data_IF_555030021682
#
_entry.id   IF_555030021682
#
_cell.length_a   1.000
_cell.length_b   1.000
_cell.length_c   1.000
_cell.angle_alpha   90.00
_cell.angle_beta   90.00
_cell.angle_gamma   90.00
#
_symmetry.space_group_name_H-M   'P 1'
#
loop_
_entity.id
_entity.type
_entity.pdbx_description
1 polymer ?
#
# COMPACT_ATOMS: atom_id res chain seq x y z
N UNK A 1 23.37 63.51 21.49
CA UNK A 1 23.22 62.27 20.42
C UNK A 1 22.19 61.16 20.13
N UNK A 2 21.32 61.34 18.77
CA UNK A 2 21.40 61.14 17.52
C UNK A 2 21.39 59.31 17.95
N UNK A 3 20.48 58.51 17.67
CA UNK A 3 19.77 58.36 16.57
C UNK A 3 18.22 57.93 16.30
N UNK A 4 17.51 58.89 15.59
CA UNK A 4 16.02 58.00 15.23
C UNK A 4 16.41 57.00 14.15
N UNK A 5 15.69 55.97 14.19
CA UNK A 5 15.63 55.02 13.18
C UNK A 5 13.98 54.97 12.72
N UNK A 6 14.00 56.11 11.65
CA UNK A 6 12.43 55.71 10.87
C UNK A 6 12.20 54.39 10.11
N UNK A 7 11.33 53.73 10.49
CA UNK A 7 11.02 52.16 9.95
C UNK A 7 10.30 52.57 8.45
N UNK A 8 11.00 52.05 7.68
CA UNK A 8 10.53 52.11 6.65
C UNK A 8 9.67 51.47 6.32
N UNK A 9 8.13 51.29 6.07
CA UNK A 9 7.27 50.77 5.88
C UNK A 9 7.27 50.70 4.01
N UNK A 10 7.54 50.12 3.44
CA UNK A 10 7.77 49.67 2.02
C UNK A 10 6.54 49.31 1.29
N UNK A 11 5.07 49.70 0.91
CA UNK A 11 3.95 49.63 0.66
C UNK A 11 4.57 49.42 -0.47
N UNK A 12 4.38 47.91 -1.04
CA UNK A 12 3.97 47.40 -2.25
C UNK A 12 3.01 47.74 -2.80
N UNK A 13 2.46 48.67 -3.69
CA UNK A 13 1.26 48.71 -4.40
C UNK A 13 1.23 47.77 -4.94
N UNK A 14 0.23 46.51 -5.19
CA UNK A 14 0.04 45.65 -6.23
C UNK A 14 -0.92 46.14 -7.12
N UNK A 15 -0.52 45.89 -8.40
CA UNK A 15 -1.51 46.98 -9.36
C UNK A 15 -2.84 46.34 -9.63
N UNK A 16 -3.67 47.16 -9.60
CA UNK A 16 -4.94 47.57 -9.64
C UNK A 16 -5.13 46.62 -11.08
N UNK A 17 -5.20 45.38 -10.94
CA UNK A 17 -5.43 44.47 -12.54
C UNK A 17 -6.30 43.28 -12.00
N UNK A 18 -6.92 43.13 -11.32
CA UNK A 18 -7.99 41.74 -11.07
C UNK A 18 -8.19 41.34 -11.93
N UNK A 19 -7.49 40.33 -13.30
CA UNK A 19 -7.97 39.54 -14.01
C UNK A 19 -8.82 38.54 -13.35
N UNK A 20 -10.36 38.15 -13.94
CA UNK A 20 -11.37 37.65 -13.31
C UNK A 20 -10.32 36.10 -13.37
N UNK A 21 -9.99 35.53 -12.08
CA UNK A 21 -9.31 34.30 -11.98
C UNK A 21 -11.07 33.45 -12.58
N UNK A 22 -10.62 33.56 -13.39
CA UNK A 22 -11.81 32.30 -14.22
C UNK A 22 -11.60 31.14 -13.47
N UNK A 23 -12.47 31.05 -12.24
CA UNK A 23 -12.79 29.83 -11.37
C UNK A 23 -12.79 28.39 -12.17
N UNK A 24 -11.77 28.16 -12.57
CA UNK A 24 -12.57 26.94 -13.89
C UNK A 24 -12.71 26.14 -13.05
N UNK A 25 -14.19 25.55 -13.49
CA UNK A 25 -14.90 24.47 -12.58
C UNK A 25 -14.35 23.18 -12.31
N UNK A 26 -13.67 23.33 -11.53
CA UNK A 26 -12.71 21.94 -10.61
C UNK A 26 -13.66 21.10 -11.59
N UNK A 27 -13.74 20.03 -12.07
CA UNK A 27 -13.98 18.84 -11.89
C UNK A 27 -14.15 18.21 -11.17
N UNK A 28 -15.47 18.51 -10.70
CA UNK A 28 -15.52 18.01 -9.17
C UNK A 28 -15.77 16.68 -9.22
N UNK A 29 -15.03 15.80 -9.18
CA UNK A 29 -15.21 14.34 -8.67
C UNK A 29 -16.52 13.88 -8.76
N UNK A 30 -16.80 12.78 -9.57
CA UNK A 30 -18.28 12.30 -9.56
C UNK A 30 -18.47 11.98 -7.69
N UNK A 31 -19.46 12.36 -8.02
CA UNK A 31 -20.44 11.94 -6.16
C UNK A 31 -19.82 10.43 -5.98
N UNK A 32 -18.90 10.11 -5.21
CA UNK A 32 -18.38 8.94 -5.15
C UNK A 32 -18.99 7.48 -4.21
N UNK A 33 -19.97 8.48 -3.45
CA UNK A 33 -20.96 7.64 -2.92
C UNK A 33 -21.57 6.34 -3.72
N UNK A 34 -21.94 6.61 -5.19
CA UNK A 34 -22.59 6.13 -6.25
C UNK A 34 -22.18 5.22 -6.51
N UNK A 35 -20.29 5.17 -6.93
CA UNK A 35 -19.73 4.23 -7.48
C UNK A 35 -20.03 2.95 -6.58
N UNK A 36 -19.70 1.81 -7.08
CA UNK A 36 -20.02 0.23 -6.70
C UNK A 36 -18.61 0.39 -6.09
N UNK A 37 -17.58 1.06 -5.86
CA UNK A 37 -16.56 0.55 -5.67
C UNK A 37 -16.41 1.26 -4.15
N UNK A 38 -16.65 2.36 -3.94
CA UNK A 38 -17.01 2.99 -2.64
C UNK A 38 -17.76 2.63 -1.90
N UNK A 39 -18.84 1.81 -2.29
CA UNK A 39 -19.52 0.76 -1.33
C UNK A 39 -19.56 -0.28 -0.72
N UNK A 40 -18.60 -0.91 -1.65
CA UNK A 40 -17.55 -1.95 -2.12
C UNK A 40 -16.45 -1.73 -0.50
N UNK A 41 -15.90 -0.40 -0.62
CA UNK A 41 -15.15 -0.22 0.72
C UNK A 41 -15.58 0.01 2.50
N UNK A 42 -16.52 0.54 1.88
CA UNK A 42 -17.31 0.58 3.13
C UNK A 42 -18.32 -0.72 3.94
N UNK A 43 -18.30 -1.71 2.98
CA UNK A 43 -18.88 -3.31 3.27
C UNK A 43 -17.85 -3.78 3.53
N UNK A 44 -16.50 -3.94 2.97
CA UNK A 44 -14.70 -4.55 3.40
C UNK A 44 -15.29 -4.48 5.25
N UNK A 45 -15.85 -3.46 5.85
CA UNK A 45 -15.67 -3.54 7.01
C UNK A 45 -16.11 -4.33 8.04
N UNK A 46 -17.27 -5.22 7.33
CA UNK A 46 -18.29 -6.19 7.37
C UNK A 46 -17.55 -7.61 7.27
N UNK A 47 -16.17 -7.56 6.36
CA UNK A 47 -15.41 -8.99 6.02
C UNK A 47 -14.92 -9.18 7.47
N UNK A 48 -15.17 -10.11 7.86
CA UNK A 48 -14.51 -10.57 8.78
C UNK A 48 -13.12 -11.56 8.74
N UNK A 49 -12.09 -11.60 9.91
CA UNK A 49 -10.92 -11.90 9.74
C UNK A 49 -10.26 -14.04 9.60
N UNK A 50 -11.29 -14.54 9.79
CA UNK A 50 -11.20 -15.99 10.06
C UNK A 50 -10.16 -16.31 8.73
N UNK A 51 -11.10 -16.25 7.41
CA UNK A 51 -10.30 -16.88 6.24
C UNK A 51 -8.23 -16.38 5.87
N UNK A 52 -8.27 -15.31 6.53
CA UNK A 52 -6.63 -14.27 6.46
C UNK A 52 -6.11 -15.37 7.81
N UNK A 53 -6.53 -15.67 8.62
CA UNK A 53 -6.02 -15.88 9.79
C UNK A 53 -5.67 -17.34 9.57
N UNK A 54 -6.84 -18.23 8.91
CA UNK A 54 -6.46 -19.46 8.56
C UNK A 54 -4.95 -19.59 7.17
N UNK A 55 -4.72 -18.52 6.25
CA UNK A 55 -3.49 -18.37 5.65
C UNK A 55 -2.61 -18.06 5.64
N UNK A 56 -2.73 -16.90 7.29
CA UNK A 56 -1.22 -16.92 7.93
C UNK A 56 -0.73 -17.83 8.75
N UNK A 57 -1.95 -18.62 9.37
CA UNK A 57 -1.46 -19.99 9.77
C UNK A 57 -0.80 -20.85 8.66
N UNK A 58 -1.62 -21.18 7.85
CA UNK A 58 -0.85 -22.13 6.72
C UNK A 58 0.71 -21.55 6.57
N UNK A 59 0.41 -20.29 5.95
CA UNK A 59 1.81 -19.89 5.51
C UNK A 59 2.84 -19.70 6.68
N UNK A 60 2.75 -19.83 7.80
CA UNK A 60 4.23 -20.09 8.89
C UNK A 60 4.41 -21.40 8.90
N UNK A 61 3.25 -22.49 8.84
CA UNK A 61 3.37 -23.80 8.62
C UNK A 61 4.62 -24.08 7.79
N UNK A 62 4.30 -23.71 5.81
CA UNK A 62 4.98 -23.99 5.32
C UNK A 62 6.29 -23.53 5.01
N UNK A 63 6.27 -22.29 5.25
CA UNK A 63 7.68 -21.45 5.10
C UNK A 63 8.71 -21.57 6.42
N UNK A 64 9.50 -20.50 6.47
CA UNK A 64 10.34 -21.21 7.40
C UNK A 64 10.09 -19.99 8.15
N UNK A 65 10.38 -19.83 9.62
CA UNK A 65 9.66 -18.95 10.93
C UNK A 65 11.19 -17.70 10.64
N UNK A 66 10.44 -16.90 10.50
CA UNK A 66 11.02 -15.67 10.88
C UNK A 66 12.30 -15.09 11.46
N UNK A 67 13.23 -14.48 10.89
CA UNK A 67 14.70 -14.83 12.22
C UNK A 67 14.52 -13.76 13.20
N UNK A 68 15.12 -14.24 14.43
CA UNK A 68 15.48 -13.67 15.78
C UNK A 68 15.44 -12.38 15.39
N UNK A 69 15.73 -11.51 14.88
CA UNK A 69 15.43 -10.23 15.01
C UNK A 69 14.79 -9.74 14.40
N UNK A 70 13.46 -10.05 13.70
CA UNK A 70 12.54 -9.65 13.59
C UNK A 70 11.80 -9.44 14.46
N UNK A 71 10.96 -8.21 14.51
CA UNK A 71 10.00 -7.74 15.39
C UNK A 71 8.28 -8.78 15.08
N UNK A 72 7.97 -8.49 13.82
CA UNK A 72 6.64 -9.33 13.26
C UNK A 72 7.57 -10.91 12.65
N UNK A 73 6.60 -11.79 13.73
CA UNK A 73 6.69 -13.45 13.00
C UNK A 73 5.77 -13.45 12.45
N UNK A 74 4.84 -13.09 12.29
CA UNK A 74 3.53 -13.68 11.61
C UNK A 74 4.01 -13.04 10.00
N UNK A 75 4.77 -12.86 9.40
CA UNK A 75 5.33 -12.86 7.62
C UNK A 75 6.61 -14.21 8.17
N UNK A 76 5.88 -15.45 7.30
CA UNK A 76 7.15 -16.70 7.01
C UNK A 76 8.23 -15.51 6.18
N UNK A 77 9.13 -16.84 6.25
CA UNK A 77 9.96 -16.56 4.67
C UNK A 77 9.97 -17.63 4.21
N UNK A 78 10.08 -17.83 2.66
CA UNK A 78 9.84 -18.69 1.58
C UNK A 78 8.35 -19.05 1.61
N UNK A 79 7.46 -19.13 2.55
CA UNK A 79 5.95 -18.99 2.19
C UNK A 79 5.69 -17.81 0.98
N UNK A 80 4.80 -18.54 0.09
CA UNK A 80 3.97 -17.45 -0.64
C UNK A 80 2.36 -17.55 -0.51
N UNK A 81 1.59 -16.43 -0.48
CA UNK A 81 0.17 -16.25 -0.41
C UNK A 81 -0.56 -16.41 -1.38
N UNK A 82 -1.89 -15.79 -1.32
CA UNK A 82 -2.13 -16.03 -2.23
C UNK A 82 -2.52 -15.36 -3.54
N UNK A 83 -2.34 -15.79 -4.85
CA UNK A 83 -2.19 -14.96 -5.95
C UNK A 83 -3.47 -14.81 -6.65
N UNK A 84 -3.68 -13.58 -7.37
CA UNK A 84 -4.52 -13.04 -7.86
C UNK A 84 -4.94 -14.09 -8.34
N UNK A 85 -6.22 -15.08 -8.82
CA UNK A 85 -6.36 -16.02 -9.55
C UNK A 85 -6.31 -16.16 -11.01
N UNK A 86 -6.63 -15.07 -11.62
CA UNK A 86 -6.27 -14.81 -12.89
C UNK A 86 -4.58 -14.82 -13.32
N UNK A 87 -3.17 -14.56 -12.38
CA UNK A 87 -2.30 -14.75 -12.91
C UNK A 87 -1.35 -15.90 -13.02
N UNK A 88 -2.08 -17.01 -12.55
CA UNK A 88 -0.94 -18.09 -12.62
C UNK A 88 -0.23 -18.17 -11.76
N UNK A 89 0.64 -19.01 -11.44
CA UNK A 89 1.90 -19.24 -11.04
C UNK A 89 2.95 -18.88 -11.60
N UNK A 90 3.66 -17.62 -11.53
CA UNK A 90 5.04 -17.15 -12.06
C UNK A 90 6.30 -17.86 -11.06
N UNK A 91 6.45 -18.65 -11.34
CA UNK A 91 7.88 -19.43 -10.77
C UNK A 91 8.70 -19.17 -11.84
N UNK A 92 10.05 -19.59 -10.94
CA UNK A 92 11.35 -19.58 -11.76
C UNK A 92 11.17 -20.47 -12.82
N UNK A 93 11.30 -19.72 -13.99
CA UNK A 93 11.55 -20.79 -15.17
C UNK A 93 10.16 -21.39 -15.34
N UNK A 94 9.29 -21.18 -14.94
CA UNK A 94 7.90 -22.24 -14.76
C UNK A 94 8.04 -23.75 -14.18
N UNK A 95 9.00 -23.32 -12.97
CA UNK A 95 9.80 -24.66 -12.85
C UNK A 95 8.63 -24.94 -11.43
N UNK A 96 8.13 -26.33 -11.00
CA UNK A 96 7.55 -26.65 -10.01
C UNK A 96 7.59 -26.06 -9.05
N UNK A 97 6.52 -25.48 -8.37
CA UNK A 97 6.49 -24.82 -6.82
C UNK A 97 6.70 -26.31 -5.80
N UNK A 98 7.91 -26.08 -4.93
CA UNK A 98 7.90 -26.41 -3.31
C UNK A 98 7.34 -25.62 -2.29
N UNK A 99 5.85 -26.06 -2.21
CA UNK A 99 5.00 -25.60 -1.01
C UNK A 99 5.34 -25.71 0.26
N UNK A 100 6.26 -26.80 0.79
CA UNK A 100 6.58 -26.96 2.03
C UNK A 100 8.02 -27.29 1.93
N UNK A 101 8.94 -25.95 2.41
CA UNK A 101 10.47 -25.79 2.65
C UNK A 101 10.75 -26.53 3.49
N UNK A 102 10.23 -27.87 4.14
CA UNK A 102 10.80 -28.71 4.89
C UNK A 102 11.26 -29.65 3.85
N UNK A 103 10.99 -29.61 2.50
CA UNK A 103 10.63 -30.84 1.57
C UNK A 103 12.09 -30.37 0.37
N UNK A 104 12.71 -29.51 0.46
CA UNK A 104 13.71 -28.93 -0.37
C UNK A 104 14.80 -29.85 -0.19
N UNK A 105 14.98 -30.42 0.67
CA UNK A 105 15.68 -31.41 0.65
C UNK A 105 15.74 -32.73 -0.12
N UNK A 106 14.79 -32.71 -0.79
CA UNK A 106 14.04 -33.93 -1.93
C UNK A 106 15.09 -33.48 -3.24
N UNK A 107 15.17 -32.14 -3.23
CA UNK A 107 15.61 -31.69 -4.54
C UNK A 107 17.38 -31.21 -4.55
N UNK A 108 17.75 -31.29 -5.72
CA UNK A 108 19.38 -30.85 -5.69
C UNK A 108 19.55 -29.64 -5.69
N UNK A 109 18.69 -28.48 -5.83
CA UNK A 109 17.88 -27.00 -6.04
C UNK A 109 16.81 -26.75 -5.86
N UNK A 110 16.79 -25.36 -5.05
CA UNK A 110 15.52 -24.91 -5.12
C UNK A 110 15.73 -23.38 -5.28
N UNK A 111 14.66 -22.81 -6.20
CA UNK A 111 14.83 -21.46 -6.00
C UNK A 111 13.16 -20.81 -5.79
#
# INVERSE_FOLDING_TARGET
MHHRAAALQRSVALPAAAHPLHLNRRWHHPDLSKLRGWKAVEKEAEVGHAAWQREQEHALKMGLPGASSLTDKTIPTFSRGELPHFAGILTFMKAPYVEDVREVKKYDAAV
#
